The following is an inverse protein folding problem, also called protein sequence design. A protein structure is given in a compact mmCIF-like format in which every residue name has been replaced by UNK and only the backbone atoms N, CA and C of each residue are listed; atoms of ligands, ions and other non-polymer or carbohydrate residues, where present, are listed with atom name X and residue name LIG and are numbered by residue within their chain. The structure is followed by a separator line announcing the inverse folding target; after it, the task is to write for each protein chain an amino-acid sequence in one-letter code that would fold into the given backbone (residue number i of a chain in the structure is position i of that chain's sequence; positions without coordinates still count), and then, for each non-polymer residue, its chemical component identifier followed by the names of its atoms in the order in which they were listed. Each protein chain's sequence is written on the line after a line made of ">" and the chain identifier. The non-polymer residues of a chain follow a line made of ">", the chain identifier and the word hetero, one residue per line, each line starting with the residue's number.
data_IF_085794804744
#
_entry.id   IF_085794804744
#
_cell.length_a   1.000
_cell.length_b   1.000
_cell.length_c   1.000
_cell.angle_alpha   90.00
_cell.angle_beta   90.00
_cell.angle_gamma   90.00
#
_symmetry.space_group_name_H-M   'P 1'
#
loop_
_entity.id
_entity.type
_entity.pdbx_description
1 polymer ?
#
# COMPACT_ATOMS: atom_id res chain seq x y z
N UNK A 1 -77.53 -11.54 19.46
CA UNK A 1 -77.25 -11.84 17.97
C UNK A 1 -76.83 -10.93 17.31
N UNK A 2 -75.98 -11.16 16.57
CA UNK A 2 -74.98 -11.87 15.82
C UNK A 2 -74.59 -10.95 14.40
N UNK A 3 -72.59 -11.54 14.60
CA UNK A 3 -71.44 -12.65 14.22
C UNK A 3 -70.51 -12.35 14.07
N UNK A 4 -69.39 -12.37 14.59
CA UNK A 4 -67.86 -12.10 14.32
C UNK A 4 -67.55 -10.71 13.70
N UNK A 5 -66.05 -10.71 13.39
CA UNK A 5 -64.97 -11.27 13.04
C UNK A 5 -63.61 -11.30 13.57
N UNK A 6 -62.94 -11.93 14.08
CA UNK A 6 -61.33 -11.52 14.60
C UNK A 6 -60.58 -11.11 13.68
N UNK A 7 -59.38 -10.38 13.90
CA UNK A 7 -58.04 -10.40 13.21
C UNK A 7 -57.20 -9.42 13.60
N UNK A 8 -56.36 -9.74 14.78
CA UNK A 8 -55.28 -10.11 14.56
C UNK A 8 -54.22 -9.14 13.21
N UNK A 9 -53.14 -8.09 13.56
CA UNK A 9 -52.42 -7.86 12.78
C UNK A 9 -50.87 -7.52 13.65
N UNK A 10 -50.20 -8.88 13.35
CA UNK A 10 -48.71 -8.98 14.08
C UNK A 10 -47.90 -7.30 13.52
N UNK A 11 -46.98 -7.59 14.50
CA UNK A 11 -45.82 -6.49 14.39
C UNK A 11 -45.22 -6.93 13.59
N UNK A 12 -44.16 -6.22 12.67
CA UNK A 12 -43.30 -6.53 12.14
C UNK A 12 -42.36 -4.84 11.72
N UNK A 13 -41.85 -5.05 12.69
CA UNK A 13 -40.56 -3.94 12.77
C UNK A 13 -39.46 -4.99 11.58
N UNK A 14 -39.92 -4.53 10.31
CA UNK A 14 -38.71 -4.29 9.30
C UNK A 14 -37.49 -3.71 9.64
N UNK A 15 -36.96 -4.04 10.34
CA UNK A 15 -35.27 -4.00 10.75
C UNK A 15 -34.71 -3.53 9.50
N UNK A 16 -34.57 -2.84 8.58
CA UNK A 16 -34.13 -2.62 7.39
C UNK A 16 -32.56 -2.58 8.02
N UNK A 17 -31.88 -3.70 8.08
CA UNK A 17 -30.23 -4.23 7.76
C UNK A 17 -30.19 -3.44 6.24
N UNK A 18 -30.09 -1.97 6.38
CA UNK A 18 -29.43 -1.30 5.60
C UNK A 18 -27.45 -2.19 5.46
N UNK A 19 -27.56 -3.19 4.48
CA UNK A 19 -26.49 -4.19 4.12
C UNK A 19 -25.16 -3.20 3.95
N UNK A 20 -24.61 -2.64 4.93
CA UNK A 20 -23.26 -1.51 4.91
C UNK A 20 -22.51 -2.27 4.03
N UNK A 21 -22.55 -2.82 2.48
CA UNK A 21 -21.79 -3.33 1.56
C UNK A 21 -20.78 -3.14 1.53
N UNK A 22 -19.79 -3.74 1.85
CA UNK A 22 -18.20 -3.79 2.14
C UNK A 22 -17.99 -2.15 1.54
N UNK A 23 -17.53 -0.73 2.24
CA UNK A 23 -16.90 -0.13 1.46
C UNK A 23 -15.56 -0.33 0.63
N UNK A 24 -15.54 -0.63 -0.42
CA UNK A 24 -14.27 -1.25 -1.52
C UNK A 24 -12.54 -0.79 -0.96
N UNK A 25 -12.53 -1.49 -0.10
CA UNK A 25 -11.14 -0.93 0.98
C UNK A 25 -10.29 -0.52 0.09
N UNK A 26 -10.31 1.28 0.13
CA UNK A 26 -9.01 1.99 -0.39
C UNK A 26 -7.92 1.36 0.37
N UNK A 27 -7.30 0.67 -0.66
CA UNK A 27 -5.97 0.29 -0.59
C UNK A 27 -4.69 1.24 -0.64
N UNK A 28 -4.81 2.62 -1.71
CA UNK A 28 -3.89 3.64 -1.52
C UNK A 28 -5.12 4.79 -2.17
N UNK A 29 -5.03 5.75 -1.57
CA UNK A 29 -6.14 6.69 -1.94
C UNK A 29 -7.50 6.68 -2.06
N UNK A 30 -7.42 6.18 -3.41
CA UNK A 30 -8.36 5.79 -4.45
C UNK A 30 -7.91 4.47 -5.43
N UNK A 31 -6.92 4.15 -5.08
CA UNK A 31 -7.06 2.72 -6.15
C UNK A 31 -7.45 1.41 -4.69
N UNK A 32 -7.93 0.70 -5.58
CA UNK A 32 -8.46 -0.60 -4.83
C UNK A 32 -7.91 -1.72 -5.68
N UNK A 33 -7.73 -2.95 -5.07
CA UNK A 33 -7.12 -3.97 -5.84
C UNK A 33 -8.15 -4.35 -6.53
N UNK A 34 -7.80 -4.82 -7.63
CA UNK A 34 -9.01 -5.67 -8.92
C UNK A 34 -9.66 -4.52 -9.63
N UNK A 35 -10.14 -3.27 -9.36
CA UNK A 35 -9.87 -2.09 -10.60
C UNK A 35 -9.29 -2.42 -11.71
N UNK A 36 -9.77 -1.99 -12.68
CA UNK A 36 -9.40 -1.80 -14.31
C UNK A 36 -8.24 -0.62 -13.91
N UNK A 37 -7.33 -0.40 -14.76
CA UNK A 37 -5.97 0.68 -15.11
C UNK A 37 -6.78 1.75 -15.80
N UNK A 38 -8.24 1.71 -16.87
CA UNK A 38 -8.81 2.68 -17.50
C UNK A 38 -9.70 3.31 -16.47
N UNK A 39 -9.87 2.76 -15.11
CA UNK A 39 -10.87 3.47 -14.32
C UNK A 39 -9.35 4.20 -13.24
N UNK A 40 -8.47 4.06 -13.20
CA UNK A 40 -7.84 5.24 -12.29
C UNK A 40 -7.57 6.41 -12.82
N UNK A 41 -7.94 7.18 -11.98
CA UNK A 41 -7.76 9.14 -12.11
C UNK A 41 -6.78 9.47 -12.62
N UNK A 42 -6.63 9.91 -14.05
CA UNK A 42 -5.49 10.49 -14.54
C UNK A 42 -4.80 11.47 -13.87
N UNK A 43 -5.89 12.77 -13.09
CA UNK A 43 -5.30 13.93 -12.35
C UNK A 43 -4.56 13.42 -11.14
N UNK A 44 -4.90 12.34 -10.75
CA UNK A 44 -4.45 11.93 -9.46
C UNK A 44 -2.81 11.61 -9.03
N UNK A 45 -2.49 11.07 -10.39
CA UNK A 45 -1.38 10.40 -10.80
C UNK A 45 -0.15 10.74 -11.67
N UNK A 46 0.94 10.76 -11.25
CA UNK A 46 1.47 11.71 -12.25
C UNK A 46 2.65 10.77 -12.58
N UNK A 47 3.83 11.07 -13.23
CA UNK A 47 5.12 10.56 -13.72
C UNK A 47 5.10 9.37 -14.27
N UNK A 48 4.15 8.57 -14.54
CA UNK A 48 3.35 7.43 -15.00
C UNK A 48 5.24 6.62 -16.04
N UNK A 49 5.63 5.79 -15.40
CA UNK A 49 6.59 5.01 -16.01
C UNK A 49 6.61 3.63 -15.71
N UNK A 50 7.45 2.98 -16.42
CA UNK A 50 8.13 1.10 -16.21
C UNK A 50 8.50 0.95 -15.06
N UNK A 51 8.41 0.30 -13.92
CA UNK A 51 9.05 0.49 -12.64
C UNK A 51 10.39 -0.52 -13.15
N UNK A 52 10.84 -1.44 -13.84
CA UNK A 52 11.72 -1.84 -13.98
C UNK A 52 12.71 -1.16 -15.26
N UNK A 53 11.99 -0.40 -15.44
CA UNK A 53 12.98 0.49 -16.17
C UNK A 53 12.57 2.30 -16.44
N UNK A 54 12.60 2.71 -15.58
CA UNK A 54 12.19 4.00 -15.42
C UNK A 54 11.87 5.21 -16.27
N UNK A 55 13.33 4.99 -17.28
CA UNK A 55 13.27 6.04 -18.83
C UNK A 55 12.72 5.55 -19.49
N UNK A 56 11.87 4.30 -19.86
CA UNK A 56 10.24 4.23 -20.08
C UNK A 56 9.36 4.63 -19.47
N UNK A 57 8.91 6.44 -20.06
CA UNK A 57 7.38 6.87 -19.83
C UNK A 57 6.17 6.27 -20.31
N UNK A 58 5.38 6.01 -19.41
CA UNK A 58 3.84 6.19 -19.96
C UNK A 58 3.09 7.41 -19.98
N UNK A 59 2.22 7.39 -21.30
CA UNK A 59 1.57 8.60 -21.19
C UNK A 59 -0.11 8.43 -20.40
N UNK A 60 -0.14 7.26 -20.40
CA UNK A 60 -1.44 6.55 -19.14
C UNK A 60 -1.24 5.40 -18.67
N UNK A 61 -2.05 4.65 -18.10
CA UNK A 61 -2.42 3.53 -17.19
C UNK A 61 -2.58 2.84 -17.94
N UNK A 62 -3.50 3.25 -19.38
CA UNK A 62 -3.52 2.14 -20.31
C UNK A 62 -2.47 1.33 -21.27
N UNK A 63 -1.16 2.46 -20.97
CA UNK A 63 -0.03 1.88 -21.73
C UNK A 63 1.02 0.85 -21.01
N UNK A 64 0.25 0.08 -19.82
CA UNK A 64 0.77 -0.40 -19.31
C UNK A 64 1.81 -1.95 -19.38
N UNK A 65 1.20 -2.38 -20.44
CA UNK A 65 1.49 -3.21 -21.59
C UNK A 65 2.93 -2.92 -22.17
N UNK A 66 3.15 -1.78 -22.79
CA UNK A 66 4.77 -1.21 -22.54
C UNK A 66 6.00 -1.66 -21.70
N UNK A 67 5.82 -2.02 -21.18
CA UNK A 67 6.44 -2.47 -19.68
C UNK A 67 6.78 -3.90 -19.61
N UNK A 68 8.13 -4.24 -19.19
CA UNK A 68 8.08 -5.90 -19.33
C UNK A 68 7.41 -6.61 -18.20
N UNK A 69 6.85 -7.46 -18.12
CA UNK A 69 6.29 -8.23 -17.10
C UNK A 69 7.29 -9.11 -16.35
N UNK A 70 6.73 -8.81 -15.13
CA UNK A 70 7.82 -10.25 -14.07
C UNK A 70 7.22 -11.45 -14.44
N UNK A 71 8.08 -12.33 -13.63
CA UNK A 71 7.56 -13.68 -13.32
C UNK A 71 6.46 -14.49 -13.10
N UNK A 72 5.51 -13.16 -12.86
CA UNK A 72 4.20 -13.72 -12.14
C UNK A 72 3.36 -13.07 -13.35
N UNK A 73 3.96 -12.93 -14.50
CA UNK A 73 2.95 -12.06 -15.37
C UNK A 73 2.51 -10.45 -15.68
N UNK A 74 2.94 -10.13 -14.10
CA UNK A 74 2.83 -8.64 -13.76
C UNK A 74 3.26 -7.24 -14.08
N UNK A 75 3.08 -6.42 -14.89
CA UNK A 75 3.23 -5.53 -15.51
C UNK A 75 3.37 -3.95 -14.42
N UNK A 76 4.83 -4.06 -13.99
CA UNK A 76 4.68 -2.64 -13.51
C UNK A 76 5.30 -1.49 -13.38
N UNK A 77 4.53 -0.83 -12.95
CA UNK A 77 4.30 0.99 -13.36
C UNK A 77 4.61 1.73 -12.05
N UNK A 78 5.74 2.54 -12.38
CA UNK A 78 6.08 3.76 -10.84
C UNK A 78 5.21 4.76 -11.36
N UNK A 79 4.81 4.95 -10.53
CA UNK A 79 3.85 6.70 -9.97
C UNK A 79 4.18 7.39 -9.14
N UNK A 80 3.54 8.54 -9.33
CA UNK A 80 3.75 9.49 -8.26
C UNK A 80 2.46 10.19 -7.92
N UNK A 81 2.52 10.90 -6.73
CA UNK A 81 0.84 11.72 -6.31
C UNK A 81 1.10 12.85 -6.90
N UNK A 82 0.18 13.72 -7.60
CA UNK A 82 -0.35 15.05 -7.44
C UNK A 82 -0.27 15.25 -7.13
N UNK A 83 0.62 16.64 -6.38
CA UNK A 83 0.44 17.55 -5.61
C UNK A 83 -0.56 18.54 -6.13
N UNK A 84 -0.96 18.63 -7.19
CA UNK A 84 -1.50 20.11 -7.77
C UNK A 84 -3.06 19.75 -7.19
N UNK A 85 -3.51 18.94 -7.38
CA UNK A 85 -4.88 18.54 -7.10
C UNK A 85 -5.09 18.55 -5.73
N UNK A 86 -4.30 18.42 -4.28
CA UNK A 86 -4.41 18.60 -3.04
C UNK A 86 -4.03 19.53 -2.72
N UNK A 87 -5.34 20.49 -2.14
CA UNK A 87 -5.06 21.21 -1.39
C UNK A 87 -4.56 21.63 -0.12
N UNK A 88 -3.65 20.35 0.10
CA UNK A 88 -3.50 20.33 1.41
C UNK A 88 -1.44 20.43 0.99
N UNK A 89 -1.24 19.82 -0.02
CA UNK A 89 0.29 19.86 -0.39
C UNK A 89 1.20 20.66 -0.39
N UNK A 90 0.16 22.07 -0.47
CA UNK A 90 1.04 23.67 -0.32
C UNK A 90 1.56 23.82 1.43
N UNK A 91 0.72 23.04 1.77
CA UNK A 91 0.85 23.29 3.64
C UNK A 91 2.09 22.18 4.04
N UNK A 92 2.06 20.77 3.20
CA UNK A 92 3.02 19.92 2.90
C UNK A 92 4.52 20.55 2.23
N UNK A 93 5.51 19.86 3.13
CA UNK A 93 7.03 20.91 1.81
C UNK A 93 6.74 20.56 0.52
N UNK A 94 6.17 21.27 -0.31
CA UNK A 94 6.25 21.50 -1.75
C UNK A 94 7.39 20.51 -2.29
N UNK A 95 8.51 20.74 -1.43
CA UNK A 95 9.88 20.02 -2.43
C UNK A 95 10.21 18.50 -2.29
N UNK A 96 9.22 18.07 -1.65
CA UNK A 96 10.08 16.15 -1.61
C UNK A 96 8.50 15.19 -2.02
N UNK A 97 7.77 15.05 -2.87
CA UNK A 97 7.13 14.58 -3.70
C UNK A 97 6.27 13.71 -2.79
N UNK A 98 6.18 12.13 -3.28
CA UNK A 98 5.31 11.11 -2.54
C UNK A 98 5.92 10.57 -1.60
N UNK A 99 4.60 10.98 -0.45
CA UNK A 99 4.81 10.64 1.04
C UNK A 99 3.59 10.34 1.58
N UNK A 100 3.96 9.19 1.84
CA UNK A 100 2.79 8.40 3.38
C UNK A 100 3.67 8.41 4.58
N UNK A 101 2.33 8.87 5.84
CA UNK A 101 3.14 9.01 7.31
C UNK A 101 3.71 10.44 7.38
N UNK A 102 3.92 10.71 6.26
CA UNK A 102 5.05 11.66 6.55
C UNK A 102 6.17 11.38 5.71
N UNK A 103 6.92 9.97 5.58
CA UNK A 103 7.93 9.58 5.38
C UNK A 103 7.55 9.34 3.55
N UNK A 104 8.99 9.61 2.83
CA UNK A 104 8.97 9.66 1.73
C UNK A 104 9.01 8.13 1.54
N UNK A 105 7.77 7.77 -0.37
CA UNK A 105 7.83 6.80 -0.49
C UNK A 105 8.27 6.72 -2.03
N UNK A 106 8.26 5.38 -2.77
CA UNK A 106 8.47 5.14 -3.97
C UNK A 106 6.96 4.03 -3.90
N UNK A 107 6.13 4.25 -5.43
CA UNK A 107 5.25 3.71 -5.74
C UNK A 107 5.16 2.44 -6.78
N UNK A 108 4.88 1.52 -6.59
CA UNK A 108 4.36 0.56 -7.79
C UNK A 108 3.35 -0.15 -8.14
N UNK A 109 2.28 0.06 -9.04
CA UNK A 109 1.61 -0.76 -9.06
C UNK A 109 1.94 -1.75 -10.17
N UNK A 110 1.04 -3.09 -10.24
CA UNK A 110 1.61 -4.46 -10.68
C UNK A 110 -0.19 -4.67 -11.07
N UNK A 111 -0.08 -4.94 -12.47
CA UNK A 111 -1.35 -5.18 -13.48
C UNK A 111 -1.15 -6.52 -14.08
N UNK A 112 -2.06 -6.55 -14.01
CA UNK A 112 -2.05 -8.28 -15.15
C UNK A 112 -2.49 -7.80 -16.42
N UNK A 113 -2.09 -9.04 -17.29
CA UNK A 113 -2.39 -8.52 -18.75
C UNK A 113 -4.17 -8.17 -19.32
N UNK A 114 -4.96 -8.77 -18.21
CA UNK A 114 -6.34 -7.83 -18.53
C UNK A 114 -5.80 -6.39 -18.18
N UNK A 115 -5.28 -5.47 -17.59
CA UNK A 115 -5.51 -4.66 -17.19
C UNK A 115 -5.86 -3.95 -15.81
N UNK A 116 -6.25 -5.54 -14.79
CA UNK A 116 -6.44 -5.20 -13.83
C UNK A 116 -5.66 -4.67 -12.35
N UNK A 117 -5.47 -3.87 -11.67
CA UNK A 117 -4.56 -3.80 -10.68
C UNK A 117 -4.69 -4.74 -9.40
N UNK A 118 -3.32 -5.83 -9.50
CA UNK A 118 -3.59 -6.89 -9.22
C UNK A 118 -2.89 -6.53 -7.84
N UNK A 119 -1.32 -5.70 -7.47
CA UNK A 119 -1.43 -5.46 -6.04
C UNK A 119 -0.47 -4.08 -6.49
N UNK A 120 -0.16 -3.69 -4.91
CA UNK A 120 0.63 -2.30 -4.89
C UNK A 120 1.74 -2.40 -3.99
N UNK A 121 3.24 -2.02 -4.37
CA UNK A 121 4.19 -1.73 -3.55
C UNK A 121 4.68 -0.76 -3.32
N UNK A 122 4.85 -0.66 -2.09
CA UNK A 122 5.32 0.75 -1.36
C UNK A 122 6.55 0.51 -0.31
N UNK A 123 7.79 1.22 -1.48
CA UNK A 123 8.41 1.30 -0.51
C UNK A 123 9.15 2.33 -0.17
N UNK A 124 9.85 2.59 0.89
CA UNK A 124 10.54 3.98 1.92
C UNK A 124 11.63 4.54 0.63
N UNK A 125 11.61 6.06 0.49
CA UNK A 125 12.90 5.86 -0.64
C UNK A 125 13.70 5.39 -0.30
N UNK A 126 15.14 5.26 -0.59
CA UNK A 126 16.41 5.01 0.26
C UNK A 126 17.58 6.35 -0.21
N UNK A 127 16.62 6.99 -1.17
CA UNK A 127 17.42 8.35 -1.90
C UNK A 127 17.32 9.70 -1.37
N UNK A 128 15.83 9.40 -0.70
CA UNK A 128 15.47 10.72 0.59
C UNK A 128 16.61 11.28 1.32
N UNK A 129 16.51 12.86 1.68
CA UNK A 129 17.33 13.50 2.64
C UNK A 129 17.73 12.68 3.59
N UNK A 130 18.75 12.38 4.40
CA UNK A 130 18.52 11.64 5.87
C UNK A 130 17.70 12.15 6.72
N UNK A 131 17.33 13.74 6.57
CA UNK A 131 16.55 14.18 8.06
C UNK A 131 15.53 13.30 7.64
N UNK A 132 14.65 13.01 7.01
CA UNK A 132 13.50 11.92 6.51
C UNK A 132 13.76 10.66 6.29
N UNK A 133 14.60 10.40 5.51
CA UNK A 133 14.88 8.30 5.61
C UNK A 133 15.33 8.14 6.75
N UNK A 134 16.32 8.86 7.75
CA UNK A 134 16.50 8.41 9.13
C UNK A 134 15.36 7.18 10.14
N UNK A 135 14.18 7.88 9.80
CA UNK A 135 13.15 6.79 10.49
C UNK A 135 12.64 6.31 10.03
N UNK A 136 12.45 5.69 8.50
CA UNK A 136 11.95 5.26 7.41
C UNK A 136 11.33 3.83 7.61
N UNK A 137 11.55 2.81 8.85
CA UNK A 137 11.90 2.03 8.94
C UNK A 137 10.24 2.50 10.43
N UNK A 138 10.01 3.43 10.62
CA UNK A 138 8.35 3.68 11.83
C UNK A 138 7.21 3.52 10.60
N UNK A 139 7.19 3.95 9.44
CA UNK A 139 6.14 3.84 8.28
C UNK A 139 5.16 2.63 8.51
N UNK A 140 6.24 1.15 8.75
CA UNK A 140 5.23 0.00 9.62
C UNK A 140 4.51 0.14 10.30
N UNK A 141 4.39 0.94 11.25
CA UNK A 141 3.93 1.47 12.59
C UNK A 141 2.88 2.40 11.94
N UNK A 142 2.76 3.30 10.80
CA UNK A 142 1.56 3.61 10.01
C UNK A 142 0.79 2.99 9.75
N UNK A 143 1.27 2.18 9.01
CA UNK A 143 0.90 0.66 7.95
C UNK A 143 0.03 -0.08 9.00
N UNK A 144 0.36 -0.66 10.03
CA UNK A 144 -0.30 -1.39 10.59
C UNK A 144 -1.52 -0.63 11.33
N UNK A 145 -1.44 0.62 12.15
CA UNK A 145 -2.94 1.41 12.58
C UNK A 145 -3.50 1.49 11.32
N UNK A 146 -3.59 2.01 9.95
CA UNK A 146 -3.78 1.96 8.94
C UNK A 146 -5.09 1.10 8.38
N UNK A 147 -3.93 -0.13 8.74
CA UNK A 147 -4.94 -1.52 8.36
C UNK A 147 -5.76 -2.28 9.79
N UNK A 148 -5.30 -1.48 10.90
CA UNK A 148 -5.97 -2.26 12.30
C UNK A 148 -4.43 -2.62 12.65
N UNK A 149 -4.38 -3.11 13.65
CA UNK A 149 -3.23 -3.95 14.33
C UNK A 149 -3.57 -5.32 14.65
N UNK A 150 -4.67 -5.65 14.93
CA UNK A 150 -5.68 -6.89 15.14
C UNK A 150 -5.03 -7.66 13.85
N UNK A 151 -4.47 -8.84 14.15
CA UNK A 151 -4.39 -10.02 13.01
C UNK A 151 -3.40 -10.25 12.03
N UNK A 152 -2.38 -9.13 12.23
CA UNK A 152 -0.70 -9.13 11.96
C UNK A 152 0.10 -10.30 12.65
N UNK A 153 0.70 -11.01 11.88
CA UNK A 153 1.61 -12.21 12.44
C UNK A 153 2.54 -11.54 11.97
N UNK A 154 3.49 -11.35 13.29
CA UNK A 154 4.81 -10.80 12.74
C UNK A 154 6.02 -12.06 13.36
N UNK A 155 7.42 -11.86 12.66
CA UNK A 155 8.31 -12.63 13.09
C UNK A 155 9.75 -11.85 13.35
N UNK A 156 10.73 -11.44 13.96
CA UNK A 156 11.93 -11.61 13.25
C UNK A 156 12.42 -12.17 12.84
N UNK A 157 13.25 -11.92 11.91
CA UNK A 157 14.30 -12.20 10.92
C UNK A 157 15.45 -12.58 11.18
N UNK A 158 16.39 -13.52 10.81
CA UNK A 158 17.46 -14.11 11.26
C UNK A 158 18.60 -12.82 10.78
N UNK A 159 19.16 -12.24 11.57
CA UNK A 159 20.35 -11.05 11.65
C UNK A 159 21.58 -11.76 11.37
N UNK A 160 22.13 -11.59 10.18
CA UNK A 160 23.32 -11.54 9.63
C UNK A 160 24.85 -11.87 10.43
N UNK A 161 26.12 -12.12 11.06
CA UNK A 161 27.02 -11.63 11.43
C UNK A 161 27.86 -10.35 10.82
N UNK A 162 27.06 -9.64 9.32
CA UNK A 162 27.55 -8.77 8.97
C UNK A 162 26.53 -7.34 9.32
N UNK A 163 25.74 -8.02 10.15
CA UNK A 163 24.51 -7.13 10.24
C UNK A 163 24.88 -6.30 12.15
N UNK A 164 25.15 -4.81 12.23
CA UNK A 164 25.21 -4.54 13.34
C UNK A 164 24.09 -3.82 14.19
N UNK A 165 23.74 -3.01 15.18
CA UNK A 165 22.85 -2.57 15.68
C UNK A 165 23.44 -0.92 15.26
N UNK A 166 21.98 -0.02 15.29
CA UNK A 166 22.14 1.20 14.87
C UNK A 166 21.77 2.10 15.93
N UNK A 167 22.39 2.69 16.96
CA UNK A 167 21.89 3.24 18.15
C UNK A 167 21.66 2.20 19.02
N UNK A 168 21.93 1.30 19.59
CA UNK A 168 21.68 -0.37 20.04
C UNK A 168 20.20 -0.58 19.62
N UNK A 169 20.02 -0.42 18.67
CA UNK A 169 18.87 -1.11 17.88
C UNK A 169 19.08 -1.78 16.69
N UNK A 170 18.93 -3.29 16.49
CA UNK A 170 18.54 -3.92 15.42
C UNK A 170 16.89 -4.32 15.13
N UNK A 171 16.40 -3.91 13.41
CA UNK A 171 15.42 -4.15 13.39
C UNK A 171 14.90 -5.54 12.23
N UNK A 172 15.06 -6.55 11.90
CA UNK A 172 14.71 -7.32 10.72
C UNK A 172 13.06 -7.92 10.97
N UNK A 173 12.09 -6.95 10.59
CA UNK A 173 10.53 -8.18 11.07
C UNK A 173 9.74 -8.27 9.69
N UNK A 174 9.26 -9.23 9.70
CA UNK A 174 8.17 -9.37 8.92
C UNK A 174 6.94 -9.50 9.33
N UNK A 175 5.88 -9.00 9.00
CA UNK A 175 4.44 -9.04 9.49
C UNK A 175 3.70 -9.41 8.06
N UNK A 176 2.56 -10.38 8.10
CA UNK A 176 1.76 -10.59 7.01
C UNK A 176 0.81 -10.53 7.92
N UNK A 177 -0.31 -10.09 7.37
CA UNK A 177 -2.06 -10.08 7.96
C UNK A 177 -2.66 -10.33 6.20
N UNK A 178 -3.71 -11.51 6.49
CA UNK A 178 -4.31 -12.10 5.51
C UNK A 178 -5.56 -11.52 5.75
N UNK A 179 -6.61 -11.27 4.66
CA UNK A 179 -8.36 -10.86 4.52
C UNK A 179 -8.90 -12.14 3.31
N UNK A 180 -9.93 -11.72 3.17
CA UNK A 180 -10.94 -12.32 2.01
C UNK A 180 -10.54 -11.59 0.60
N UNK A 181 -9.91 -10.45 0.31
CA UNK A 181 -9.84 -9.57 -0.39
C UNK A 181 -8.23 -9.43 -0.29
N UNK A 182 -7.65 -9.87 0.41
CA UNK A 182 -6.01 -9.15 0.51
C UNK A 182 -5.08 -9.81 1.40
N UNK A 183 -3.76 -9.75 0.69
CA UNK A 183 -2.34 -10.48 1.54
C UNK A 183 -2.01 -9.12 1.84
N UNK A 184 -1.22 -8.26 2.55
CA UNK A 184 -0.55 -8.14 3.01
C UNK A 184 0.75 -7.81 3.61
N UNK A 185 1.85 -7.46 3.22
CA UNK A 185 3.44 -8.18 3.19
C UNK A 185 4.08 -6.78 3.74
N UNK A 186 4.56 -6.96 4.99
CA UNK A 186 5.04 -5.48 5.69
C UNK A 186 6.33 -6.12 6.49
N UNK A 187 7.66 -5.86 5.90
CA UNK A 187 9.02 -5.91 5.64
C UNK A 187 9.58 -4.72 6.31
N UNK A 188 10.23 -4.50 7.62
CA UNK A 188 11.02 -3.56 8.34
C UNK A 188 12.24 -3.74 8.73
N UNK A 189 13.13 -2.98 8.48
CA UNK A 189 14.48 -3.15 8.21
C UNK A 189 15.38 -2.05 9.13
N UNK A 190 16.20 -2.45 10.06
CA UNK A 190 17.04 -1.31 10.77
C UNK A 190 18.32 -1.65 11.17
N UNK A 191 19.56 -1.70 10.31
CA UNK A 191 21.10 -2.13 10.75
C UNK A 191 22.02 -1.21 10.07
N UNK A 192 23.14 -2.01 10.76
CA UNK A 192 24.41 -0.98 9.27
C UNK A 192 25.39 -2.90 9.30
N UNK A 193 25.96 -2.29 7.48
CA UNK A 193 26.78 -3.31 8.01
C UNK A 193 28.14 -3.64 8.22
N UNK A 194 29.06 -4.40 8.40
CA UNK A 194 30.45 -4.02 8.78
C UNK A 194 30.71 -3.56 7.58
N UNK A 195 32.26 -2.42 8.07
CA UNK A 195 32.51 -1.68 7.29
C UNK A 195 31.69 -0.13 6.79
N UNK A 196 30.51 -0.14 7.01
CA UNK A 196 30.20 0.93 6.40
C UNK A 196 30.25 2.23 7.70
N UNK A 197 30.51 3.06 6.84
CA UNK A 197 30.17 4.61 7.45
C UNK A 197 28.98 4.76 8.41
N UNK A 198 29.31 5.36 9.76
CA UNK A 198 28.09 5.76 10.49
C UNK A 198 26.77 5.90 9.79
N UNK A 199 26.59 7.16 8.84
CA UNK A 199 26.03 8.16 8.14
C UNK A 199 25.35 6.51 7.05
N UNK A 200 25.86 5.58 6.80
CA UNK A 200 25.52 4.40 5.91
C UNK A 200 25.00 3.30 6.51
N UNK A 201 23.69 3.20 7.04
CA UNK A 201 22.88 2.35 6.98
C UNK A 201 21.17 1.80 6.47
N UNK A 202 21.07 0.46 6.74
CA UNK A 202 19.69 0.08 6.40
C UNK A 202 18.61 0.76 6.66
N UNK A 203 17.64 1.27 6.44
CA UNK A 203 16.42 1.71 7.23
C UNK A 203 15.15 1.91 6.54
N UNK A 204 14.62 0.83 6.22
CA UNK A 204 13.67 0.70 5.03
C UNK A 204 12.07 0.49 5.77
N UNK A 205 11.51 0.36 5.25
CA UNK A 205 9.78 -0.58 5.35
C UNK A 205 9.45 -0.69 3.94
N UNK A 206 9.14 -2.35 3.52
CA UNK A 206 8.32 -2.40 2.30
C UNK A 206 7.16 -3.02 2.44
N UNK A 207 6.07 -2.43 2.01
CA UNK A 207 4.85 -3.10 1.77
C UNK A 207 4.83 -3.49 0.76
N UNK A 208 4.08 -4.59 0.36
CA UNK A 208 3.20 -5.57 -0.90
C UNK A 208 1.93 -5.26 -0.52
N UNK A 209 0.80 -4.84 -0.89
CA UNK A 209 -0.48 -5.25 -0.82
C UNK A 209 -1.06 -5.67 -2.30
N UNK A 210 -1.63 -7.35 -2.11
CA UNK A 210 -1.75 -8.16 -3.17
C UNK A 210 -3.02 -8.93 -2.71
N UNK A 211 -3.58 -9.25 -3.80
CA UNK A 211 -5.04 -9.75 -3.63
C UNK A 211 -4.72 -11.20 -2.90
N UNK A 212 -5.88 -11.94 -2.38
CA UNK A 212 -5.72 -13.28 -2.02
C UNK A 212 -6.34 -13.51 -3.05
N UNK A 213 -5.17 -14.91 -3.67
CA UNK A 213 -5.26 -15.64 -4.92
C UNK A 213 -5.89 -16.83 -4.10
N UNK A 214 -7.15 -17.10 -3.87
CA UNK A 214 -7.97 -18.40 -3.55
C UNK A 214 -7.03 -19.50 -4.14
N UNK A 215 -6.52 -20.47 -3.38
CA UNK A 215 -6.00 -21.70 -3.70
C UNK A 215 -6.65 -23.10 -3.77
#
# INVERSE_FOLDING_TARGET
>A
MTHRRLAWALALLLLAWGNASARDAIDLRNLSLGMSVANIPPKEYINLACAAKESVKLSSWNDFSACPADEMGLYGISFRFNDEVNPLAAVNDKYEGTKLGGHPVLLKGLVDSSGALRGIRIDTDPSARLFWHKKAYLLALSVRARYGEAGWICRELESREDENPVGGLLIKERCEKRSERRHLILDRELYRRAGQPVSDFVNATHLIIEQTTDR
#
